data_IF_235609284338
#
_entry.id   IF_235609284338
#
_cell.length_a   1.000
_cell.length_b   1.000
_cell.length_c   1.000
_cell.angle_alpha   90.00
_cell.angle_beta   90.00
_cell.angle_gamma   90.00
#
_symmetry.space_group_name_H-M   'P 1'
#
loop_
_entity.id
_entity.type
_entity.pdbx_description
1 polymer ?
#
# COMPACT_ATOMS: atom_id res chain seq x y z
N UNK A 1 19.14 1.24 -12.45
CA UNK A 1 17.48 1.49 -12.02
C UNK A 1 17.05 2.70 -13.16
N UNK A 2 17.95 3.87 -13.55
CA UNK A 2 17.53 5.19 -14.21
C UNK A 2 18.03 4.36 -15.54
N UNK A 3 18.45 3.88 -16.01
CA UNK A 3 18.97 2.71 -17.41
C UNK A 3 17.67 2.30 -17.97
N UNK A 4 16.92 1.74 -17.03
CA UNK A 4 15.43 0.95 -16.94
C UNK A 4 15.67 -0.38 -17.02
N UNK A 5 16.98 -0.68 -16.18
CA UNK A 5 16.68 -2.12 -15.33
C UNK A 5 18.07 -3.45 -15.80
N UNK A 6 18.48 -4.07 -15.42
CA UNK A 6 19.93 -4.44 -15.26
C UNK A 6 20.10 -5.95 -14.85
N UNK A 7 21.01 -6.53 -14.56
CA UNK A 7 21.29 -8.03 -13.63
C UNK A 7 21.23 -7.10 -11.93
N UNK A 8 20.27 -8.36 -11.44
CA UNK A 8 19.69 -7.51 -9.97
C UNK A 8 19.21 -6.54 -9.98
N UNK A 9 18.32 -6.14 -11.34
CA UNK A 9 17.86 -4.95 -10.95
C UNK A 9 16.13 -5.17 -11.65
N UNK A 10 14.78 -5.09 -11.75
CA UNK A 10 14.07 -5.16 -12.08
C UNK A 10 13.56 -3.69 -12.31
N UNK A 11 12.45 -2.91 -13.38
CA UNK A 11 12.31 -1.95 -13.79
C UNK A 11 10.33 -2.05 -14.35
N UNK A 12 9.43 -1.13 -13.34
CA UNK A 12 8.26 -1.05 -14.01
C UNK A 12 8.11 0.12 -14.16
N UNK A 13 7.42 0.47 -15.49
CA UNK A 13 6.51 2.17 -15.36
C UNK A 13 5.52 2.02 -14.64
N UNK A 14 5.13 2.98 -13.93
CA UNK A 14 3.65 3.17 -13.45
C UNK A 14 3.39 4.45 -13.75
N UNK A 15 1.79 4.58 -14.31
CA UNK A 15 1.40 6.17 -15.12
C UNK A 15 0.30 6.14 -13.85
N UNK A 16 0.87 7.67 -13.52
CA UNK A 16 0.37 8.51 -12.13
C UNK A 16 -0.14 9.17 -12.77
N UNK A 17 -1.90 9.53 -12.68
CA UNK A 17 -2.58 10.50 -13.23
C UNK A 17 -2.83 11.98 -12.74
N UNK A 18 -3.15 12.74 -13.18
CA UNK A 18 -2.87 14.15 -12.55
C UNK A 18 -4.32 14.10 -11.34
N UNK A 19 -3.81 14.68 -10.16
CA UNK A 19 -4.78 14.82 -8.82
C UNK A 19 -4.51 13.76 -8.34
N UNK A 20 -3.76 12.23 -9.18
CA UNK A 20 -3.59 11.39 -7.86
C UNK A 20 -3.26 11.83 -6.58
N UNK A 21 -3.70 11.44 -5.46
CA UNK A 21 -3.83 11.30 -3.96
C UNK A 21 -2.63 10.54 -3.43
N UNK A 22 -2.57 9.83 -3.96
CA UNK A 22 -1.12 8.89 -3.16
C UNK A 22 -0.87 7.79 -4.56
N UNK A 23 0.27 7.64 -4.52
CA UNK A 23 1.02 6.65 -5.24
C UNK A 23 1.65 5.40 -3.73
N UNK A 24 1.31 4.45 -3.99
CA UNK A 24 2.34 3.30 -3.26
C UNK A 24 2.92 2.25 -3.88
N UNK A 25 3.63 1.45 -3.74
CA UNK A 25 4.52 0.69 -4.23
C UNK A 25 5.18 -0.39 -2.72
N UNK A 26 4.62 -1.64 -2.69
CA UNK A 26 5.49 -2.52 -1.58
C UNK A 26 5.52 -3.84 -1.86
N UNK A 27 6.56 -4.30 -1.46
CA UNK A 27 6.96 -5.79 -1.57
C UNK A 27 7.09 -6.49 -0.23
N UNK A 28 6.58 -7.65 -0.07
CA UNK A 28 5.73 -8.74 0.82
C UNK A 28 6.76 -10.03 1.48
N UNK A 29 7.33 -10.31 2.33
CA UNK A 29 8.04 -11.76 2.41
C UNK A 29 7.73 -12.16 1.91
N UNK A 30 6.40 -12.40 2.44
CA UNK A 30 5.54 -13.95 2.23
C UNK A 30 5.53 -14.22 0.70
N UNK A 31 5.61 -13.13 -0.50
CA UNK A 31 5.05 -13.26 -1.25
C UNK A 31 6.51 -13.33 -2.08
N UNK A 32 7.67 -13.92 -1.60
CA UNK A 32 8.95 -14.52 -2.52
C UNK A 32 9.24 -15.51 -2.59
N UNK A 33 10.40 -16.08 -3.20
CA UNK A 33 10.45 -17.23 -3.44
C UNK A 33 11.71 -17.94 -2.24
N UNK A 34 12.09 -16.77 -1.92
CA UNK A 34 13.06 -17.11 -0.26
C UNK A 34 11.88 -17.88 0.48
N UNK A 35 10.80 -17.21 1.26
CA UNK A 35 10.03 -17.00 1.85
C UNK A 35 9.19 -18.59 1.52
N UNK A 36 9.02 -18.85 -0.14
CA UNK A 36 8.34 -19.99 -0.14
C UNK A 36 9.27 -21.40 -0.15
N UNK A 37 10.51 -20.96 0.07
CA UNK A 37 11.27 -22.23 0.17
C UNK A 37 11.75 -22.37 1.73
N UNK A 38 11.19 -21.16 2.84
CA UNK A 38 11.76 -21.65 4.40
C UNK A 38 12.86 -20.93 4.62
N UNK A 39 13.16 -19.53 3.51
CA UNK A 39 14.60 -18.74 3.17
C UNK A 39 14.08 -17.48 3.45
N UNK A 40 14.58 -17.05 3.79
CA UNK A 40 14.54 -15.23 3.42
C UNK A 40 15.52 -14.85 2.15
N UNK A 41 14.51 -13.82 1.28
CA UNK A 41 15.20 -12.63 0.54
C UNK A 41 15.60 -11.44 0.57
N UNK A 42 16.10 -10.59 0.86
CA UNK A 42 16.52 -9.05 0.93
C UNK A 42 16.56 -8.45 -0.18
N UNK A 43 15.53 -7.81 -0.76
CA UNK A 43 15.03 -6.54 -2.19
C UNK A 43 14.76 -5.63 -1.31
N UNK A 44 15.43 -4.53 -2.05
CA UNK A 44 15.00 -3.37 -2.04
C UNK A 44 13.88 -2.55 -3.24
N UNK A 45 13.60 -1.34 -2.78
CA UNK A 45 12.44 -0.55 -3.84
C UNK A 45 13.23 0.74 -3.48
N UNK A 46 13.54 1.47 -4.77
CA UNK A 46 13.76 2.98 -5.34
C UNK A 46 12.74 2.99 -6.77
N UNK A 47 12.37 4.42 -6.52
CA UNK A 47 11.46 5.00 -7.48
C UNK A 47 11.67 6.24 -7.82
N UNK A 48 11.59 6.50 -9.13
CA UNK A 48 12.11 7.91 -10.02
C UNK A 48 10.93 8.32 -10.51
N UNK A 49 10.48 9.26 -10.57
CA UNK A 49 9.86 10.37 -11.19
C UNK A 49 10.09 10.13 -13.14
N UNK A 50 9.33 11.21 -14.05
CA UNK A 50 9.54 10.94 -15.23
C UNK A 50 10.98 11.65 -15.56
N UNK A 51 11.89 12.18 -14.40
CA UNK A 51 12.74 13.11 -14.75
C UNK A 51 13.59 12.74 -14.41
N UNK A 52 13.38 11.42 -14.24
CA UNK A 52 14.68 10.04 -13.53
C UNK A 52 15.08 10.76 -12.14
N UNK A 53 14.51 11.30 -11.91
CA UNK A 53 15.19 12.36 -9.69
C UNK A 53 14.43 10.68 -9.37
N UNK A 54 15.10 10.17 -8.00
CA UNK A 54 14.66 9.75 -7.10
C UNK A 54 14.03 9.85 -6.17
N UNK A 55 12.38 9.69 -6.05
CA UNK A 55 11.31 9.98 -5.15
C UNK A 55 11.02 9.31 -4.02
N UNK A 56 11.62 8.13 -3.94
CA UNK A 56 11.46 7.26 -2.77
C UNK A 56 12.43 6.47 -2.76
N UNK A 57 13.06 5.47 -1.83
CA UNK A 57 13.42 4.74 -1.27
C UNK A 57 12.75 4.00 -0.17
N UNK A 58 13.10 2.35 -0.27
CA UNK A 58 13.05 1.65 0.64
C UNK A 58 14.08 0.16 0.61
N UNK A 59 14.89 -0.06 2.25
CA UNK A 59 16.23 -0.63 2.10
C UNK A 59 16.42 -1.61 2.99
N UNK A 60 15.44 -2.14 3.59
CA UNK A 60 15.49 -2.79 4.92
C UNK A 60 16.25 -3.78 4.65
N UNK A 61 16.38 -5.03 5.70
CA UNK A 61 17.41 -6.47 5.30
C UNK A 61 16.43 -7.50 5.24
N UNK A 62 15.60 -7.56 4.30
CA UNK A 62 14.30 -8.60 4.03
C UNK A 62 13.67 -7.95 2.69
N UNK A 63 12.74 -8.73 2.16
CA UNK A 63 11.83 -7.95 0.90
C UNK A 63 10.82 -7.33 1.74
N UNK A 64 10.00 -6.84 3.12
CA UNK A 64 8.64 -6.10 3.53
C UNK A 64 9.22 -5.09 3.29
N UNK A 65 9.29 -4.13 1.94
CA UNK A 65 9.46 -2.69 1.42
C UNK A 65 8.15 -2.05 1.02
N UNK A 66 8.53 -0.61 1.17
CA UNK A 66 7.13 0.25 0.99
C UNK A 66 7.50 1.70 0.87
N UNK A 67 7.18 2.18 -0.54
CA UNK A 67 7.39 3.55 -0.85
C UNK A 67 5.84 4.30 -0.79
N UNK A 68 5.92 4.97 -0.38
CA UNK A 68 5.05 6.14 -0.43
C UNK A 68 4.48 7.55 -0.60
N UNK A 69 4.47 8.14 -2.00
CA UNK A 69 4.21 9.16 -2.70
C UNK A 69 2.90 9.74 -2.03
N UNK A 70 2.90 10.66 -1.47
CA UNK A 70 2.03 11.59 -1.40
C UNK A 70 1.23 13.14 -2.27
N UNK A 71 -0.04 13.12 -2.77
CA UNK A 71 -0.14 14.03 -3.51
C UNK A 71 0.96 13.96 -4.74
N UNK A 72 1.08 12.89 -5.72
CA UNK A 72 2.24 12.66 -6.70
C UNK A 72 1.73 13.44 -7.95
N UNK A 73 3.05 14.13 -8.48
CA UNK A 73 2.82 14.84 -9.46
C UNK A 73 2.36 14.06 -10.67
N UNK A 74 1.94 14.30 -12.33
CA UNK A 74 1.32 13.46 -13.21
C UNK A 74 2.25 13.12 -13.73
N UNK A 75 2.64 11.78 -13.96
CA UNK A 75 3.65 11.58 -14.82
C UNK A 75 3.89 9.73 -14.85
N UNK A 76 4.54 9.41 -15.55
CA UNK A 76 5.29 7.97 -15.65
C UNK A 76 6.46 7.99 -14.48
N UNK A 77 5.92 7.22 -13.28
CA UNK A 77 7.17 7.05 -12.63
C UNK A 77 7.59 5.55 -13.01
N UNK A 78 8.98 5.25 -12.32
CA UNK A 78 9.65 3.89 -12.98
C UNK A 78 10.20 3.33 -11.04
N UNK A 79 9.43 2.61 -10.68
CA UNK A 79 9.73 1.66 -9.92
C UNK A 79 10.25 0.12 -9.89
N UNK A 80 11.81 0.40 -9.20
CA UNK A 80 13.12 -0.71 -9.20
C UNK A 80 12.74 -0.90 -8.26
N UNK A 81 13.30 -2.83 -8.29
CA UNK A 81 13.09 -3.83 -7.42
C UNK A 81 14.41 -4.09 -7.55
N UNK A 82 15.55 -4.33 -6.42
CA UNK A 82 16.73 -4.63 -6.41
C UNK A 82 16.95 -5.25 -5.75
N UNK A 83 17.88 -6.29 -6.38
CA UNK A 83 18.12 -7.72 -5.37
C UNK A 83 19.35 -7.51 -4.51
N UNK A 84 19.28 -7.22 -3.54
CA UNK A 84 20.37 -7.09 -2.73
C UNK A 84 21.27 -7.69 -2.20
N UNK A 85 20.17 -9.04 -1.69
CA UNK A 85 20.64 -10.37 -0.71
C UNK A 85 19.71 -11.22 -1.37
N UNK A 86 19.45 -11.73 -2.32
CA UNK A 86 18.44 -12.74 -2.45
C UNK A 86 18.79 -14.18 -2.74
N UNK A 87 18.02 -14.97 -1.92
CA UNK A 87 18.38 -16.03 -1.15
C UNK A 87 19.33 -17.10 -2.59
N UNK A 88 20.12 -17.97 -2.43
CA UNK A 88 20.80 -18.36 -3.33
C UNK A 88 20.84 -17.79 -4.98
N UNK A 89 20.89 -16.16 -4.72
CA UNK A 89 21.34 -14.93 -5.88
C UNK A 89 20.29 -15.09 -7.01
N UNK A 90 19.09 -15.42 -6.50
CA UNK A 90 17.87 -14.83 -6.93
C UNK A 90 16.11 -15.46 -6.38
N UNK A 91 15.81 -13.96 -6.48
CA UNK A 91 14.38 -14.29 -5.84
C UNK A 91 13.04 -13.92 -6.68
N UNK A 92 11.96 -14.60 -6.96
CA UNK A 92 11.18 -14.25 -7.58
C UNK A 92 10.23 -13.51 -6.61
N UNK A 93 9.15 -12.48 -6.57
CA UNK A 93 8.53 -11.47 -5.91
C UNK A 93 6.78 -11.04 -6.42
N UNK A 94 6.22 -10.83 -5.75
CA UNK A 94 4.85 -9.63 -6.19
C UNK A 94 5.10 -8.61 -5.76
N UNK A 95 5.06 -7.22 -6.35
CA UNK A 95 5.09 -6.27 -6.24
C UNK A 95 3.30 -5.72 -6.16
N UNK A 96 2.83 -5.00 -5.25
CA UNK A 96 2.23 -4.43 -4.82
C UNK A 96 1.84 -2.90 -5.40
N UNK A 97 0.84 -2.71 -6.60
CA UNK A 97 1.24 -1.54 -6.36
C UNK A 97 -0.57 -0.68 -6.17
N UNK A 98 -0.57 0.26 -6.15
CA UNK A 98 -1.82 1.49 -5.68
C UNK A 98 -1.34 2.73 -6.19
N UNK A 99 -2.25 3.36 -7.01
CA UNK A 99 -2.96 4.81 -7.42
C UNK A 99 -3.77 5.35 -7.33
N UNK A 100 -4.34 6.36 -5.81
CA UNK A 100 -5.30 6.56 -5.47
C UNK A 100 -5.73 7.82 -6.28
N UNK A 101 -6.42 7.68 -6.64
CA UNK A 101 -7.41 8.95 -7.40
C UNK A 101 -8.99 9.31 -6.83
N UNK A 102 -8.98 10.59 -6.96
CA UNK A 102 -10.47 10.90 -6.32
C UNK A 102 -11.39 10.61 -7.25
N UNK A 103 -11.16 10.46 -8.65
CA UNK A 103 -11.87 9.08 -9.66
C UNK A 103 -12.29 7.72 -9.30
N UNK A 104 -11.52 7.27 -7.97
CA UNK A 104 -12.00 6.17 -7.92
C UNK A 104 -13.13 5.67 -6.54
N UNK A 105 -13.74 6.34 -6.93
CA UNK A 105 -15.55 6.56 -6.04
C UNK A 105 -16.85 5.42 -6.67
N UNK A 106 -15.86 4.33 -7.20
CA UNK A 106 -16.59 2.94 -8.05
C UNK A 106 -16.59 1.68 -7.18
N UNK A 107 -16.19 2.06 -6.31
CA UNK A 107 -15.26 1.11 -5.03
C UNK A 107 -16.24 0.61 -4.07
N UNK A 108 -16.08 -0.71 -3.12
CA UNK A 108 -16.68 -1.02 -2.04
C UNK A 108 -16.26 -0.54 -0.71
N UNK A 109 -15.73 0.76 -1.36
CA UNK A 109 -15.17 2.20 -0.07
C UNK A 109 -16.38 3.05 0.08
N UNK A 110 -16.88 3.25 1.23
CA UNK A 110 -18.05 4.50 1.79
C UNK A 110 -17.05 5.27 2.80
N UNK A 111 -17.13 6.68 2.64
CA UNK A 111 -16.59 7.49 3.63
C UNK A 111 -18.02 8.37 4.14
N UNK A 112 -18.24 8.55 5.08
CA UNK A 112 -19.15 9.56 5.72
C UNK A 112 -18.53 10.53 6.56
N UNK A 113 -18.38 12.31 5.72
CA UNK A 113 -18.38 13.02 6.56
C UNK A 113 -18.63 13.73 7.26
N UNK A 114 -18.37 14.65 8.68
CA UNK A 114 -19.37 15.13 9.31
C UNK A 114 -19.94 16.95 8.25
N UNK A 115 -20.94 17.22 7.85
CA UNK A 115 -21.62 18.32 7.73
C UNK A 115 -20.54 19.32 7.56
N UNK A 116 -19.86 19.71 8.78
CA UNK A 116 -19.20 20.71 9.38
C UNK A 116 -18.36 20.20 10.59
N UNK A 117 -17.06 21.18 9.78
CA UNK A 117 -15.99 21.16 11.06
C UNK A 117 -15.31 22.11 11.65
N UNK A 118 -15.20 22.82 12.32
CA UNK A 118 -14.33 24.18 13.52
C UNK A 118 -13.33 23.76 13.94
N UNK A 119 -12.34 24.82 13.47
CA UNK A 119 -11.12 25.32 13.81
C UNK A 119 -10.74 24.97 15.75
N UNK A 120 -10.26 24.07 16.18
CA UNK A 120 -9.98 23.94 17.42
C UNK A 120 -11.00 22.49 18.12
N UNK A 121 -11.95 22.35 17.05
CA UNK A 121 -12.84 21.05 17.55
C UNK A 121 -12.36 19.82 16.70
N UNK A 122 -12.85 18.95 16.96
CA UNK A 122 -12.97 17.28 17.11
C UNK A 122 -14.48 16.83 15.99
N UNK A 123 -14.21 16.28 14.63
CA UNK A 123 -15.18 15.79 14.03
C UNK A 123 -15.24 14.05 13.64
N UNK A 124 -16.04 13.71 13.56
CA UNK A 124 -15.91 11.77 13.31
C UNK A 124 -15.72 11.99 11.73
N UNK A 125 -15.09 10.78 10.98
CA UNK A 125 -15.01 10.56 9.83
C UNK A 125 -15.67 8.90 9.82
N UNK A 126 -16.85 8.19 9.23
CA UNK A 126 -17.20 6.79 9.21
C UNK A 126 -16.66 6.26 8.07
N UNK A 127 -15.65 5.34 7.99
CA UNK A 127 -14.96 4.46 7.35
C UNK A 127 -15.75 3.32 6.77
N UNK A 128 -15.96 2.75 5.84
CA UNK A 128 -16.67 0.95 5.62
C UNK A 128 -16.45 0.61 4.70
N UNK A 129 -15.90 -0.34 4.59
CA UNK A 129 -16.35 -0.91 3.05
C UNK A 129 -16.74 -2.74 3.16
N UNK A 130 -17.03 -3.07 2.09
CA UNK A 130 -17.81 -4.21 1.93
C UNK A 130 -17.34 -4.85 0.54
N UNK A 131 -17.54 -6.63 0.57
CA UNK A 131 -17.79 -6.69 -0.84
C UNK A 131 -15.79 -7.26 -1.41
N UNK A 132 -15.00 -7.02 -0.72
CA UNK A 132 -13.85 -7.40 -0.99
C UNK A 132 -13.43 -8.59 -0.98
N UNK A 133 -12.67 -8.84 -2.22
CA UNK A 133 -11.92 -10.22 -2.71
C UNK A 133 -11.11 -10.52 -1.72
N UNK A 134 -11.02 -11.61 -1.44
CA UNK A 134 -10.11 -12.49 -0.23
C UNK A 134 -8.67 -12.58 -1.13
N UNK A 135 -7.91 -12.59 -0.52
CA UNK A 135 -6.00 -12.72 -1.39
C UNK A 135 -5.54 -11.26 -1.95
N UNK A 136 -6.38 -10.23 -1.74
CA UNK A 136 -6.12 -8.76 -2.29
C UNK A 136 -5.81 -7.86 -0.65
N UNK A 137 -4.80 -6.82 -1.54
CA UNK A 137 -4.68 -5.50 -0.68
C UNK A 137 -5.41 -4.46 -1.16
N UNK A 138 -5.94 -3.85 -0.18
CA UNK A 138 -6.84 -2.69 -0.66
C UNK A 138 -6.34 -1.05 -0.14
N UNK A 139 -6.40 -0.17 -0.91
CA UNK A 139 -5.73 0.71 -0.41
C UNK A 139 -6.49 2.21 -0.81
N UNK A 140 -6.81 2.72 0.31
CA UNK A 140 -7.92 4.13 0.20
C UNK A 140 -7.26 5.41 0.80
N UNK A 141 -7.59 6.72 -0.10
CA UNK A 141 -7.34 7.95 0.72
C UNK A 141 -8.05 8.78 1.42
N UNK A 142 -8.40 9.11 2.42
CA UNK A 142 -9.34 10.55 2.76
C UNK A 142 -8.37 11.67 2.58
N UNK A 143 -9.29 12.38 1.76
CA UNK A 143 -8.18 14.09 2.14
C UNK A 143 -9.33 14.98 2.70
N UNK A 144 -8.66 15.66 3.88
CA UNK A 144 -9.19 16.42 4.27
C UNK A 144 -8.89 17.87 3.56
N UNK A 145 -9.62 18.78 2.74
CA UNK A 145 -9.01 19.89 2.30
C UNK A 145 -10.67 21.17 2.60
N UNK A 146 -9.50 21.87 2.99
CA UNK A 146 -10.80 23.27 3.74
C UNK A 146 -10.29 24.38 2.75
N UNK A 147 -10.89 25.27 2.17
CA UNK A 147 -11.00 26.35 1.44
C UNK A 147 -10.08 26.13 -0.21
N UNK A 148 -10.26 24.91 -0.85
CA UNK A 148 -9.26 23.99 -1.72
C UNK A 148 -7.69 23.88 -1.48
N UNK A 149 -7.59 24.03 -0.08
CA UNK A 149 -6.12 23.51 0.09
C UNK A 149 -6.31 21.78 0.66
N UNK A 150 -5.83 21.46 0.48
CA UNK A 150 -5.67 19.63 1.52
C UNK A 150 -4.61 20.22 2.51
N UNK A 151 -5.38 19.98 4.29
CA UNK A 151 -5.12 20.20 5.28
C UNK A 151 -4.49 18.92 5.94
N UNK A 152 -4.74 17.41 5.52
CA UNK A 152 -4.53 16.16 5.70
C UNK A 152 -4.79 15.13 4.39
N UNK A 153 -4.67 13.72 4.96
CA UNK A 153 -4.80 13.14 4.59
C UNK A 153 -5.02 11.33 5.40
N UNK A 154 -5.87 10.57 5.56
CA UNK A 154 -5.53 9.51 5.77
C UNK A 154 -5.73 8.39 5.05
N UNK A 155 -4.43 7.63 5.07
CA UNK A 155 -4.57 6.38 4.47
C UNK A 155 -5.09 5.45 5.03
N UNK A 156 -6.32 4.71 4.46
CA UNK A 156 -6.96 3.15 4.92
C UNK A 156 -6.04 1.68 4.01
N UNK A 157 -5.65 1.36 4.91
CA UNK A 157 -5.30 -0.32 3.99
C UNK A 157 -6.31 -1.64 4.46
N UNK A 158 -7.00 -2.53 3.69
CA UNK A 158 -7.33 -3.60 3.91
C UNK A 158 -6.58 -4.57 3.51
N UNK A 159 -6.26 -5.23 4.38
CA UNK A 159 -5.27 -6.30 4.10
C UNK A 159 -6.91 -8.06 4.40
N UNK A 160 -6.47 -8.49 2.78
CA UNK A 160 -8.05 -9.55 2.69
C UNK A 160 -6.75 -10.58 2.36
N UNK A 161 -5.66 -10.77 2.33
CA UNK A 161 -4.85 -11.70 2.06
C UNK A 161 -4.42 -13.01 3.35
N UNK A 162 -4.87 -12.34 4.62
CA UNK A 162 -5.08 -12.86 5.67
C UNK A 162 -7.47 -13.10 6.45
N UNK A 163 -7.35 -14.79 5.38
CA UNK A 163 -8.98 -14.67 6.11
C UNK A 163 -8.86 -14.76 7.55
N UNK A 164 -9.26 -13.60 7.63
CA UNK A 164 -10.14 -13.54 9.49
C UNK A 164 -10.51 -15.41 9.20
N UNK A 165 -10.92 -15.75 10.60
CA UNK A 165 -11.12 -17.12 10.62
C UNK A 165 -12.57 -17.32 10.11
N UNK A 166 -12.80 -18.60 9.43
CA UNK A 166 -14.03 -18.69 9.25
C UNK A 166 -14.07 -18.70 10.69
N UNK A 167 -16.06 -18.77 10.60
CA UNK A 167 -17.02 -18.60 11.56
C UNK A 167 -17.28 -20.13 12.01
N UNK A 168 -16.02 -20.74 12.21
CA UNK A 168 -16.24 -21.68 12.75
C UNK A 168 -17.08 -21.65 14.10
N UNK A 169 -18.33 -22.23 14.25
CA UNK A 169 -19.37 -21.83 14.99
C UNK A 169 -19.68 -22.63 16.32
N UNK A 170 -18.15 -23.05 16.61
CA UNK A 170 -17.62 -23.61 17.82
C UNK A 170 -16.84 -23.17 19.00
N UNK A 171 -16.72 -21.26 18.97
CA UNK A 171 -16.77 -20.49 20.23
C UNK A 171 -17.62 -20.90 20.91
N UNK A 172 -17.45 -21.71 22.04
CA UNK A 172 -18.02 -21.42 23.31
C UNK A 172 -17.64 -19.93 24.35
N UNK A 173 -18.51 -19.79 23.98
CA UNK A 173 -18.07 -18.27 25.12
C UNK A 173 -18.19 -18.65 26.28
N UNK A 174 -16.33 -18.82 27.16
CA UNK A 174 -16.18 -18.95 28.29
C UNK A 174 -16.95 -18.23 29.62
N UNK A 175 -18.22 -18.97 30.15
CA UNK A 175 -18.65 -18.08 31.54
C UNK A 175 -18.33 -17.55 32.10
N UNK A 176 -18.49 -16.10 32.73
CA UNK A 176 -18.20 -15.70 33.81
C UNK A 176 -18.37 -16.33 34.83
N UNK A 177 -16.57 -16.61 35.62
CA UNK A 177 -16.70 -16.82 37.37
C UNK A 177 -17.36 -15.69 37.74
N UNK A 178 -18.52 -16.24 38.31
CA UNK A 178 -18.91 -15.35 39.45
C UNK A 178 -18.16 -16.22 40.91
N UNK A 179 -18.21 -14.82 41.89
CA UNK A 179 -17.41 -15.28 43.52
C UNK A 179 -17.94 -16.33 43.86
#
# INVERSE_FOLDING_TARGET
CKAGGGVGVTALNVTVPAGAQVARFALFDTETSGHASGAADDLDLLVLNSAGTTVGTSGGATANEQVTLMNPAAGTYKVCVIGYAPNNGSATYTLSSWVVSPSDVGGNMKVMLPSTAYTGGTATAGVSWSGLTAGKRYLGALQYVVSGATQGTTLIEVDATDPVPLADGNRVAAAPRAQ
#
